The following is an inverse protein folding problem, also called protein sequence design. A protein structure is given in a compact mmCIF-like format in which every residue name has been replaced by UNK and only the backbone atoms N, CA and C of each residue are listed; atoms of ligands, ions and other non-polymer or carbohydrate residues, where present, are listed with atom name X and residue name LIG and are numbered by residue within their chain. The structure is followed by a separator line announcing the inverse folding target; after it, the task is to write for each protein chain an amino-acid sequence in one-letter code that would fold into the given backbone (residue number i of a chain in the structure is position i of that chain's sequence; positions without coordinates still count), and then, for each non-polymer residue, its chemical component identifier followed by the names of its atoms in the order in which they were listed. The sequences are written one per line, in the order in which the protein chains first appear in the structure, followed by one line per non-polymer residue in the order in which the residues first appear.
data_IF_258907615572
#
_entry.id   IF_258907615572
#
_cell.length_a   1.000
_cell.length_b   1.000
_cell.length_c   1.000
_cell.angle_alpha   90.00
_cell.angle_beta   90.00
_cell.angle_gamma   90.00
#
_symmetry.space_group_name_H-M   'P 1'
#
loop_
_entity.id
_entity.type
_entity.pdbx_description
1 polymer ?
#
# COMPACT_ATOMS: atom_id res chain seq x y z
N UNK A 1 -25.56 -3.76 10.29
CA UNK A 1 -26.33 -1.84 9.56
C UNK A 1 -26.84 -1.46 10.83
N UNK A 2 -26.40 -0.50 11.22
CA UNK A 2 -27.57 0.44 12.32
C UNK A 2 -28.25 1.33 12.02
N UNK A 3 -27.92 1.91 10.97
CA UNK A 3 -28.21 3.00 10.20
C UNK A 3 -28.29 3.42 9.15
N UNK A 4 -29.83 3.36 7.81
CA UNK A 4 -29.25 4.00 6.35
C UNK A 4 -28.38 4.87 6.18
N UNK A 5 -26.94 4.64 5.80
CA UNK A 5 -26.37 6.53 5.19
C UNK A 5 -27.28 6.65 4.01
N UNK A 6 -27.48 8.43 4.32
CA UNK A 6 -27.67 8.43 3.01
C UNK A 6 -26.66 9.65 2.06
N UNK A 7 -26.24 9.22 1.37
CA UNK A 7 -25.05 9.89 0.73
C UNK A 7 -25.90 11.26 -0.47
N UNK A 8 -25.08 12.27 -0.11
CA UNK A 8 -26.09 13.04 -1.05
C UNK A 8 -25.18 13.45 -2.21
N UNK A 9 -25.35 13.88 -3.40
CA UNK A 9 -24.62 13.86 -4.69
C UNK A 9 -24.01 14.64 -5.15
N UNK A 10 -22.33 14.39 -4.52
CA UNK A 10 -21.21 15.33 -4.79
C UNK A 10 -21.19 15.75 -5.74
N UNK A 11 -20.79 17.20 -6.10
CA UNK A 11 -20.24 17.47 -7.24
C UNK A 11 -18.96 17.66 -7.32
N UNK A 12 -17.81 17.45 -6.73
CA UNK A 12 -16.48 17.35 -6.55
C UNK A 12 -15.97 16.68 -5.67
N UNK A 13 -14.75 15.90 -5.98
CA UNK A 13 -13.93 15.19 -4.93
C UNK A 13 -13.64 15.47 -3.37
N UNK A 14 -12.95 17.02 -3.48
CA UNK A 14 -13.41 18.26 -2.65
C UNK A 14 -14.43 17.58 -1.16
N UNK A 15 -15.11 18.01 -2.04
CA UNK A 15 -16.60 17.80 -1.15
C UNK A 15 -16.96 16.70 -0.48
N UNK A 16 -16.60 16.02 -1.69
CA UNK A 16 -16.74 14.09 -0.42
C UNK A 16 -15.77 14.19 0.29
N UNK A 17 -14.33 14.72 -0.10
CA UNK A 17 -13.46 14.23 1.47
C UNK A 17 -13.50 14.98 2.52
N UNK A 18 -14.61 16.19 2.41
CA UNK A 18 -14.83 17.07 3.61
C UNK A 18 -15.76 16.38 4.27
N UNK A 19 -17.10 15.72 3.51
CA UNK A 19 -18.09 15.15 4.30
C UNK A 19 -17.71 13.73 4.75
N UNK A 20 -16.73 12.98 4.22
CA UNK A 20 -16.16 11.54 4.75
C UNK A 20 -15.37 12.07 6.28
N UNK A 21 -14.37 13.12 6.00
CA UNK A 21 -13.72 13.72 7.76
C UNK A 21 -14.55 13.88 8.34
N UNK A 22 -15.95 14.52 8.47
CA UNK A 22 -16.93 14.85 9.09
C UNK A 22 -17.56 14.01 10.19
N UNK A 23 -17.89 12.57 9.59
CA UNK A 23 -18.78 11.63 9.41
C UNK A 23 -17.90 9.98 10.28
N UNK A 24 -18.63 9.99 11.55
CA UNK A 24 -18.48 8.68 11.81
C UNK A 24 -18.60 7.35 11.71
N UNK A 25 -17.95 6.64 10.67
CA UNK A 25 -18.21 5.46 10.71
C UNK A 25 -19.23 4.50 11.92
N UNK A 26 -18.65 4.61 13.05
CA UNK A 26 -18.87 3.75 13.87
C UNK A 26 -20.57 3.41 14.23
N UNK A 27 -21.17 4.97 14.06
CA UNK A 27 -22.23 5.22 14.09
C UNK A 27 -23.02 4.44 13.17
N UNK A 28 -22.89 4.34 12.08
CA UNK A 28 -23.60 3.38 10.59
C UNK A 28 -23.49 1.73 10.79
N UNK A 29 -21.78 1.86 10.63
CA UNK A 29 -21.54 0.17 10.78
C UNK A 29 -21.56 -0.44 12.03
N UNK A 30 -21.57 -1.77 12.04
CA UNK A 30 -21.03 -2.62 12.47
C UNK A 30 -19.73 -3.64 12.52
N UNK A 31 -19.03 -4.38 13.06
CA UNK A 31 -17.99 -4.96 12.84
C UNK A 31 -18.30 -6.00 12.07
N UNK A 32 -19.39 -6.82 12.38
CA UNK A 32 -20.28 -7.72 11.31
C UNK A 32 -20.36 -7.47 10.01
N UNK A 33 -20.60 -5.85 9.40
CA UNK A 33 -20.95 -5.58 8.23
C UNK A 33 -19.72 -5.77 7.53
N UNK A 34 -18.30 -5.49 7.79
CA UNK A 34 -16.99 -5.44 7.28
C UNK A 34 -16.48 -6.45 6.73
N UNK A 35 -16.47 -6.25 5.77
CA UNK A 35 -16.34 -7.52 4.61
C UNK A 35 -14.69 -7.14 4.08
N UNK A 36 -13.79 -8.27 4.10
CA UNK A 36 -12.38 -8.89 3.78
C UNK A 36 -12.67 -8.45 2.38
N UNK A 37 -12.49 -7.19 1.57
CA UNK A 37 -12.11 -6.53 0.51
C UNK A 37 -10.65 -7.00 -0.07
N UNK A 38 -10.57 -7.81 -1.22
CA UNK A 38 -9.01 -8.20 -1.80
C UNK A 38 -9.01 -6.58 -2.98
N UNK A 39 -8.28 -5.79 -2.65
CA UNK A 39 -7.88 -5.05 -4.42
C UNK A 39 -7.36 -5.12 -5.43
N UNK A 40 -7.33 -6.37 -6.08
CA UNK A 40 -6.26 -6.81 -6.90
C UNK A 40 -5.65 -6.00 -7.72
N UNK A 41 -6.54 -4.94 -8.20
CA UNK A 41 -6.49 -4.06 -9.55
C UNK A 41 -5.96 -2.47 -8.52
N UNK A 42 -6.01 -2.04 -7.96
CA UNK A 42 -5.36 -0.70 -7.33
C UNK A 42 -3.90 -1.44 -7.64
N UNK A 43 -3.21 -0.65 -9.03
CA UNK A 43 -1.92 -0.41 -8.92
C UNK A 43 -0.83 -0.01 -7.68
N UNK A 44 0.07 -1.01 -7.54
CA UNK A 44 0.98 0.31 -6.70
C UNK A 44 1.76 1.31 -7.03
N UNK A 45 1.58 2.09 -6.90
CA UNK A 45 2.25 3.28 -7.68
C UNK A 45 3.64 3.43 -7.29
N UNK A 46 4.76 2.79 -8.43
CA UNK A 46 6.02 2.86 -8.22
C UNK A 46 7.01 3.64 -8.01
N UNK A 47 7.42 4.52 -7.54
CA UNK A 47 8.25 5.98 -8.27
C UNK A 47 9.62 5.47 -8.08
N UNK A 48 10.57 5.91 -9.51
CA UNK A 48 11.50 5.73 -9.15
C UNK A 48 12.45 6.52 -8.13
N UNK A 49 13.98 6.32 -7.99
CA UNK A 49 14.43 6.91 -6.89
C UNK A 49 15.69 6.72 -6.92
N UNK A 50 16.57 7.65 -6.73
CA UNK A 50 17.82 7.36 -6.65
C UNK A 50 18.72 7.64 -5.49
N UNK A 51 19.16 5.77 -5.28
CA UNK A 51 19.61 5.69 -3.96
C UNK A 51 21.27 5.47 -4.15
N UNK A 52 22.03 5.92 -3.44
CA UNK A 52 23.23 5.60 -3.20
C UNK A 52 23.75 4.62 -2.38
N UNK A 53 24.47 3.36 -2.78
CA UNK A 53 24.59 1.81 -2.41
C UNK A 53 26.44 1.85 -2.35
N UNK A 54 26.99 0.98 -1.83
CA UNK A 54 28.00 0.94 -1.71
C UNK A 54 28.69 0.20 -3.09
N UNK A 55 29.72 -0.06 -3.70
CA UNK A 55 29.60 -1.08 -4.99
C UNK A 55 29.95 -2.54 -4.77
N UNK A 56 30.83 -2.68 -3.56
CA UNK A 56 30.62 -4.06 -2.68
C UNK A 56 29.78 -4.56 -2.38
N UNK A 57 28.23 -3.75 -2.36
CA UNK A 57 27.12 -4.46 -1.66
C UNK A 57 26.36 -4.52 -2.83
N UNK A 58 26.40 -3.76 -3.96
CA UNK A 58 26.10 -4.12 -5.03
C UNK A 58 26.28 -5.44 -5.80
N UNK A 59 27.68 -5.46 -6.00
CA UNK A 59 28.07 -6.51 -6.93
C UNK A 59 27.60 -8.12 -5.54
N UNK A 60 27.72 -8.40 -4.52
CA UNK A 60 27.22 -8.88 -3.39
C UNK A 60 25.41 -9.40 -3.90
N UNK A 61 24.66 -8.31 -4.14
CA UNK A 61 23.30 -8.17 -4.39
C UNK A 61 22.99 -9.02 -5.99
N UNK A 62 23.35 -8.42 -6.75
CA UNK A 62 24.03 -8.97 -7.99
C UNK A 62 24.30 -10.63 -8.26
N UNK A 63 25.28 -10.96 -7.34
CA UNK A 63 25.96 -12.35 -6.96
C UNK A 63 24.52 -13.07 -6.86
N UNK A 64 24.03 -12.89 -5.63
CA UNK A 64 22.60 -13.68 -4.71
C UNK A 64 21.52 -13.42 -5.75
N UNK A 65 21.21 -12.57 -6.58
CA UNK A 65 20.75 -12.27 -7.34
C UNK A 65 20.25 -13.38 -8.53
N UNK A 66 21.28 -13.59 -8.87
CA UNK A 66 21.55 -14.52 -9.93
C UNK A 66 21.41 -15.99 -9.73
N UNK A 67 21.94 -16.14 -8.53
CA UNK A 67 21.57 -17.41 -7.77
C UNK A 67 20.23 -17.78 -7.64
N UNK A 68 19.21 -17.08 -7.56
CA UNK A 68 18.18 -17.53 -7.22
C UNK A 68 17.44 -17.11 -8.65
N UNK A 69 18.14 -17.13 -9.63
CA UNK A 69 17.13 -16.70 -10.85
C UNK A 69 16.35 -15.45 -10.98
N UNK A 70 16.53 -14.24 -9.97
CA UNK A 70 15.99 -12.75 -9.62
C UNK A 70 16.55 -12.07 -10.81
N UNK A 71 15.78 -10.80 -11.04
CA UNK A 71 16.79 -9.59 -10.93
C UNK A 71 17.10 -8.70 -10.04
N UNK A 72 17.93 -8.05 -10.19
CA UNK A 72 19.05 -7.28 -8.38
C UNK A 72 18.10 -6.66 -8.36
N UNK A 73 17.25 -5.71 -8.99
CA UNK A 73 16.63 -5.07 -8.40
C UNK A 73 15.36 -5.08 -7.71
N UNK A 74 14.91 -6.32 -8.42
CA UNK A 74 13.76 -6.96 -7.75
C UNK A 74 14.38 -7.80 -5.95
N UNK A 75 14.87 -8.22 -5.99
CA UNK A 75 15.60 -8.91 -5.14
C UNK A 75 16.58 -7.52 -3.71
N UNK A 76 16.70 -6.15 -4.38
CA UNK A 76 16.70 -5.10 -3.53
C UNK A 76 15.25 -4.50 -2.99
N UNK A 77 14.23 -4.62 -3.85
CA UNK A 77 13.10 -4.40 -3.46
C UNK A 77 12.26 -5.48 -2.38
N UNK A 78 12.59 -6.62 -2.58
CA UNK A 78 12.75 -7.83 -1.25
C UNK A 78 12.97 -7.47 -0.17
N UNK A 79 14.27 -7.08 0.30
CA UNK A 79 14.97 -6.51 1.05
C UNK A 79 14.84 -5.39 1.73
N UNK A 80 14.34 -4.20 1.17
CA UNK A 80 13.92 -3.06 1.63
C UNK A 80 12.02 -3.47 2.58
N UNK A 81 11.68 -4.43 1.77
CA UNK A 81 10.00 -4.77 2.32
C UNK A 81 10.55 -5.65 3.58
N UNK A 82 11.43 -6.41 3.19
CA UNK A 82 11.76 -7.28 4.29
C UNK A 82 12.09 -6.34 5.76
N UNK A 83 13.07 -5.15 5.44
CA UNK A 83 13.93 -4.15 6.36
C UNK A 83 12.62 -3.59 6.92
N UNK A 84 11.64 -2.93 6.20
CA UNK A 84 10.27 -2.04 7.01
C UNK A 84 9.25 -2.68 7.58
N UNK A 85 9.13 -4.07 7.22
CA UNK A 85 7.87 -4.79 7.47
C UNK A 85 8.50 -6.40 8.60
N UNK A 86 9.80 -6.08 9.18
CA UNK A 86 10.21 -7.24 9.94
C UNK A 86 10.13 -6.45 11.67
N UNK A 87 10.04 -5.35 12.02
CA UNK A 87 9.53 -4.80 12.85
C UNK A 87 8.32 -4.69 13.00
N UNK A 88 7.36 -5.63 13.26
CA UNK A 88 6.19 -5.96 13.63
C UNK A 88 5.98 -7.21 13.97
#
# INVERSE_FOLDING_TARGET
MKKPLKLPKFKNEDEERKFWARINLADYYEPSDAEKVSFPNLKPTTRSISIRIPEYLLNRVKEKANEINIPYQSLIKQYIKKGVFSSE
#
